data_IF_947348213083
#
_entry.id   IF_947348213083
#
_cell.length_a   1.000
_cell.length_b   1.000
_cell.length_c   1.000
_cell.angle_alpha   90.00
_cell.angle_beta   90.00
_cell.angle_gamma   90.00
#
_symmetry.space_group_name_H-M   'P 1'
#
loop_
_entity.id
_entity.type
_entity.pdbx_description
1 polymer ?
#
# COMPACT_ATOMS: atom_id res chain seq x y z
N UNK A 1 19.66 -44.41 -19.70
CA UNK A 1 18.25 -44.07 -18.82
C UNK A 1 18.55 -43.25 -17.27
N UNK A 2 17.83 -42.92 -17.12
CA UNK A 2 18.13 -42.40 -15.58
C UNK A 2 17.73 -43.43 -14.66
N UNK A 3 18.37 -43.54 -13.48
CA UNK A 3 18.42 -44.83 -12.20
C UNK A 3 17.08 -44.56 -11.53
N UNK A 4 16.47 -45.48 -11.39
CA UNK A 4 14.93 -45.67 -10.62
C UNK A 4 15.09 -44.38 -8.92
N UNK A 5 16.12 -44.69 -8.88
CA UNK A 5 16.76 -43.98 -7.54
C UNK A 5 16.82 -42.84 -7.83
N UNK A 6 17.30 -42.19 -8.89
CA UNK A 6 17.49 -40.47 -9.11
C UNK A 6 16.25 -40.36 -8.98
N UNK A 7 15.50 -40.78 -10.02
CA UNK A 7 14.22 -39.97 -10.23
C UNK A 7 13.34 -39.92 -9.22
N UNK A 8 13.63 -41.14 -8.05
CA UNK A 8 12.44 -40.58 -6.97
C UNK A 8 13.18 -40.20 -5.71
N UNK A 9 14.44 -39.96 -5.97
CA UNK A 9 14.84 -38.86 -5.29
C UNK A 9 14.51 -37.19 -5.81
N UNK A 10 14.57 -37.15 -7.05
CA UNK A 10 14.08 -35.47 -7.59
C UNK A 10 13.10 -35.42 -7.43
N UNK A 11 11.89 -36.42 -7.62
CA UNK A 11 10.40 -36.49 -7.23
C UNK A 11 10.23 -35.90 -5.94
N UNK A 12 11.06 -36.50 -4.86
CA UNK A 12 10.76 -36.00 -3.18
C UNK A 12 11.63 -34.88 -2.79
N UNK A 13 12.28 -34.49 -3.72
CA UNK A 13 13.23 -33.06 -3.30
C UNK A 13 12.07 -31.82 -3.79
N UNK A 14 11.31 -32.17 -4.97
CA UNK A 14 10.18 -31.47 -5.90
C UNK A 14 8.77 -31.27 -5.09
N UNK A 15 8.56 -32.29 -4.90
CA UNK A 15 7.55 -32.23 -3.85
C UNK A 15 7.52 -31.38 -2.75
N UNK A 16 8.70 -31.92 -1.89
CA UNK A 16 9.48 -30.95 -0.81
C UNK A 16 9.54 -29.20 -1.09
N UNK A 17 10.28 -28.67 -1.99
CA UNK A 17 10.01 -27.42 -2.23
C UNK A 17 8.52 -27.05 -2.40
N UNK A 18 7.53 -27.63 -3.20
CA UNK A 18 6.53 -27.19 -3.20
C UNK A 18 5.41 -26.93 -1.85
N UNK A 19 5.92 -28.08 -0.96
CA UNK A 19 4.88 -27.81 0.46
C UNK A 19 5.72 -26.42 0.68
N UNK A 20 7.20 -27.02 0.67
CA UNK A 20 7.78 -25.37 1.45
C UNK A 20 6.77 -23.94 0.98
N UNK A 21 7.37 -23.66 -0.48
CA UNK A 21 6.58 -22.77 -1.02
C UNK A 21 5.32 -22.54 -0.61
N UNK A 22 4.50 -23.38 -0.56
CA UNK A 22 3.09 -23.57 -0.47
C UNK A 22 2.96 -22.87 1.41
N UNK A 23 3.51 -23.24 2.03
CA UNK A 23 3.18 -22.78 3.43
C UNK A 23 3.60 -21.78 3.70
N UNK A 24 4.93 -21.27 3.08
CA UNK A 24 5.63 -20.04 2.71
C UNK A 24 4.33 -18.87 2.56
N UNK A 25 4.10 -19.17 1.35
CA UNK A 25 2.73 -18.72 0.40
C UNK A 25 1.77 -18.07 1.67
N UNK A 26 1.54 -19.31 2.21
CA UNK A 26 0.12 -19.40 2.79
C UNK A 26 0.29 -18.81 4.48
N UNK A 27 1.61 -18.41 4.52
CA UNK A 27 1.87 -17.94 5.83
C UNK A 27 2.16 -16.66 5.92
N UNK A 28 3.04 -15.99 4.52
CA UNK A 28 2.76 -14.85 4.62
C UNK A 28 1.39 -14.21 4.24
N UNK A 29 0.43 -14.36 3.57
CA UNK A 29 -0.75 -14.11 2.98
C UNK A 29 -1.27 -13.66 4.28
N UNK A 30 -1.07 -15.21 5.27
CA UNK A 30 -2.05 -14.86 6.73
C UNK A 30 -1.40 -13.93 7.76
N UNK A 31 0.00 -13.61 7.64
CA UNK A 31 0.80 -12.41 8.21
C UNK A 31 0.59 -11.25 7.94
N UNK A 32 0.51 -10.91 6.12
CA UNK A 32 -0.48 -9.65 5.68
C UNK A 32 -1.65 -9.19 6.30
N UNK A 33 -2.44 -9.85 6.44
CA UNK A 33 -3.98 -10.11 7.24
C UNK A 33 -4.10 -9.56 8.45
N UNK A 34 -2.91 -10.73 8.79
CA UNK A 34 -3.18 -10.55 11.05
C UNK A 34 -2.47 -8.89 11.01
N UNK A 35 -1.77 -8.58 10.29
CA UNK A 35 -0.84 -6.81 10.62
C UNK A 35 -0.79 -5.84 9.55
N UNK A 36 -2.28 -5.85 9.70
CA UNK A 36 -2.61 -4.53 8.06
C UNK A 36 -1.56 -3.17 8.92
N UNK A 37 -1.34 -2.19 7.77
CA UNK A 37 -0.69 -1.03 8.23
C UNK A 37 -1.26 0.03 9.14
N UNK A 38 -0.99 0.12 9.96
CA UNK A 38 -1.87 1.52 11.18
C UNK A 38 -2.18 2.61 10.42
N UNK A 39 -2.72 2.74 9.41
CA UNK A 39 -3.81 3.99 8.81
C UNK A 39 -5.11 4.06 9.95
N UNK A 40 -4.78 5.35 10.03
CA UNK A 40 -6.21 5.69 11.16
C UNK A 40 -7.41 6.01 9.76
N UNK A 41 -8.72 5.69 10.27
CA UNK A 41 -10.06 5.18 9.76
C UNK A 41 -10.18 6.36 9.21
N UNK A 42 -9.66 7.79 9.69
CA UNK A 42 -10.04 8.97 9.41
C UNK A 42 -8.28 9.78 9.92
N UNK A 43 -8.19 10.70 8.88
CA UNK A 43 -7.40 11.92 8.92
C UNK A 43 -8.00 12.74 9.22
N UNK A 44 -6.70 13.22 10.61
CA UNK A 44 -6.60 14.62 11.06
C UNK A 44 -6.54 15.79 10.64
N UNK A 45 -7.28 16.44 9.72
CA UNK A 45 -7.15 17.16 9.36
C UNK A 45 -7.24 18.72 9.76
N UNK A 46 -6.95 19.74 9.71
CA UNK A 46 -7.03 21.29 10.12
C UNK A 46 -8.38 21.79 10.12
N UNK A 47 -9.26 22.40 11.00
CA UNK A 47 -10.18 23.09 11.58
C UNK A 47 -10.54 24.39 10.00
N UNK A 48 -11.18 24.13 9.07
CA UNK A 48 -10.89 25.21 8.14
C UNK A 48 -12.09 25.98 8.16
N UNK A 49 -12.06 27.22 8.23
CA UNK A 49 -12.94 28.42 8.46
C UNK A 49 -12.98 28.99 7.03
N UNK A 50 -14.27 29.41 5.95
CA UNK A 50 -14.21 29.60 4.63
C UNK A 50 -15.46 31.02 4.56
N UNK A 51 -15.56 31.67 3.88
CA UNK A 51 -16.28 32.32 3.54
C UNK A 51 -17.78 31.99 3.00
N UNK A 52 -18.84 33.03 2.57
CA UNK A 52 -19.85 32.23 2.11
C UNK A 52 -19.37 31.64 0.51
N UNK A 53 -18.56 32.26 -0.14
CA UNK A 53 -17.91 31.24 -1.71
C UNK A 53 -17.34 30.17 -1.16
N UNK A 54 -17.14 29.74 -0.40
CA UNK A 54 -15.37 28.46 0.33
C UNK A 54 -14.67 29.12 0.07
N UNK A 55 -14.19 30.04 -0.24
CA UNK A 55 -12.56 30.66 -0.48
C UNK A 55 -12.21 30.71 1.67
N UNK A 56 -10.84 30.67 1.56
CA UNK A 56 -10.64 29.99 2.87
C UNK A 56 -9.61 30.96 3.38
N UNK A 57 -10.56 31.06 4.84
CA UNK A 57 -10.46 32.44 5.62
C UNK A 57 -9.10 32.00 6.89
N UNK A 58 -9.04 31.11 6.91
CA UNK A 58 -7.88 30.32 8.22
C UNK A 58 -8.25 29.00 8.17
N UNK A 59 -6.93 28.92 8.34
CA UNK A 59 -7.27 27.14 8.79
C UNK A 59 -6.21 26.94 10.09
N UNK A 60 -6.59 26.21 11.34
CA UNK A 60 -6.57 25.95 12.65
C UNK A 60 -5.41 24.80 12.33
N UNK A 61 -4.01 24.76 13.28
CA UNK A 61 -3.72 23.37 13.25
C UNK A 61 -4.31 22.31 13.94
N UNK A 62 -3.40 21.38 13.32
CA UNK A 62 -4.16 20.03 14.13
C UNK A 62 -3.59 19.95 15.19
N UNK A 63 -3.71 19.17 16.33
CA UNK A 63 -3.74 19.06 17.68
C UNK A 63 -2.09 18.75 18.04
N UNK A 64 -1.36 18.06 16.81
CA UNK A 64 0.29 17.60 16.72
C UNK A 64 0.38 19.21 16.13
N UNK A 65 0.22 19.82 15.85
CA UNK A 65 0.71 21.20 15.37
C UNK A 65 0.94 21.80 14.14
N UNK A 66 0.52 20.84 13.06
CA UNK A 66 0.61 20.82 11.70
C UNK A 66 -0.50 21.55 11.38
N UNK A 67 -0.45 22.31 9.83
CA UNK A 67 -1.35 22.06 8.79
C UNK A 67 -1.72 21.18 7.82
N UNK A 68 -3.00 20.60 7.63
CA UNK A 68 -3.49 19.76 6.70
C UNK A 68 -4.85 19.58 6.70
N UNK A 69 -4.44 20.55 5.69
CA UNK A 69 -5.57 21.19 4.81
C UNK A 69 -6.15 19.65 3.89
N UNK A 70 -7.96 19.77 3.75
CA UNK A 70 -8.57 18.54 3.41
C UNK A 70 -8.85 18.83 2.04
N UNK A 71 -8.28 17.73 1.45
CA UNK A 71 -8.32 17.81 -0.36
C UNK A 71 -8.63 16.52 -0.81
N UNK A 72 -8.82 16.81 -2.39
CA UNK A 72 -9.62 15.64 -2.83
C UNK A 72 -8.69 15.63 -4.13
N UNK A 73 -8.81 14.48 -4.61
CA UNK A 73 -7.91 14.33 -5.73
C UNK A 73 -7.99 15.53 -7.21
N UNK A 74 -9.41 15.33 -6.82
CA UNK A 74 -9.72 17.06 -8.57
C UNK A 74 -9.73 17.73 -7.62
N UNK A 75 -9.24 18.44 -6.89
CA UNK A 75 -8.85 19.46 -6.43
C UNK A 75 -7.07 19.80 -6.41
N UNK A 76 -6.28 18.83 -7.01
CA UNK A 76 -4.77 19.05 -7.06
C UNK A 76 -4.84 18.93 -8.18
N UNK A 77 -3.51 19.75 -9.16
CA UNK A 77 -3.46 19.74 -11.04
C UNK A 77 -3.06 18.41 -11.11
N UNK A 78 -3.48 17.67 -11.94
CA UNK A 78 -3.29 16.56 -12.55
C UNK A 78 -1.30 16.67 -13.12
N UNK A 79 -1.00 17.79 -13.32
CA UNK A 79 0.62 17.66 -13.89
C UNK A 79 1.02 17.20 -12.86
N UNK A 80 1.00 17.55 -11.19
CA UNK A 80 1.81 17.09 -10.05
C UNK A 80 1.40 16.13 -9.32
N UNK A 81 0.12 15.89 -9.76
CA UNK A 81 -0.10 13.81 -9.25
C UNK A 81 0.28 13.50 -10.15
N UNK A 82 0.76 13.36 -11.70
CA UNK A 82 1.06 12.36 -12.34
C UNK A 82 2.86 12.69 -12.31
N UNK A 83 3.22 13.74 -11.92
CA UNK A 83 5.07 14.03 -11.67
C UNK A 83 4.93 12.99 -10.29
N UNK A 84 3.99 13.20 -9.26
CA UNK A 84 4.26 12.23 -7.98
C UNK A 84 4.17 11.01 -8.20
N UNK A 85 3.76 10.35 -9.14
CA UNK A 85 3.19 8.87 -9.21
C UNK A 85 4.55 8.85 -10.11
N UNK A 86 4.77 9.65 -11.16
CA UNK A 86 6.21 9.06 -11.67
C UNK A 86 7.35 8.82 -10.92
N UNK A 87 7.78 9.81 -10.11
CA UNK A 87 8.59 10.14 -9.61
C UNK A 87 8.76 9.18 -8.13
N UNK A 88 7.43 9.22 -7.54
CA UNK A 88 7.67 7.95 -6.08
C UNK A 88 7.49 6.65 -6.31
N UNK A 89 6.31 6.28 -6.94
CA UNK A 89 6.02 4.82 -7.78
C UNK A 89 5.67 4.51 -8.52
N UNK A 90 6.41 4.65 -9.93
CA UNK A 90 5.85 4.58 -10.98
C UNK A 90 4.84 3.13 -11.27
N UNK A 91 4.87 2.22 -10.11
CA UNK A 91 4.11 1.51 -10.61
C UNK A 91 2.62 1.68 -9.56
N UNK A 92 2.02 2.72 -9.09
CA UNK A 92 0.99 2.75 -8.14
C UNK A 92 -0.07 2.28 -8.38
N UNK A 93 -0.58 2.09 -10.03
CA UNK A 93 -1.36 2.25 -11.00
C UNK A 93 -1.39 0.34 -10.79
N UNK A 94 -0.49 0.04 -10.98
CA UNK A 94 -0.61 -1.72 -11.54
C UNK A 94 -0.01 -2.37 -10.16
N UNK A 95 0.63 -2.28 -9.51
CA UNK A 95 0.87 -3.37 -8.27
C UNK A 95 -0.50 -3.57 -7.33
N UNK A 96 -0.08 -4.78 -6.89
CA UNK A 96 -1.51 -5.37 -6.06
C UNK A 96 -1.28 -5.20 -4.76
N UNK A 97 -0.41 -4.41 -4.42
CA UNK A 97 0.18 -4.36 -2.89
C UNK A 97 1.37 -4.63 -2.59
#
# INVERSE_FOLDING_TARGET
MLSKKFLRRTAVAGASLIGLTAIAATTLWALDRAFPPPLPAELTVSTEVQDRDGELLRAFATPDGYWRLETRLNQVDKQFVDMLVTYEDKRFWNHEG
#
